data_IF_977680711675
#
_entry.id   IF_977680711675
#
_cell.length_a   1.000
_cell.length_b   1.000
_cell.length_c   1.000
_cell.angle_alpha   90.00
_cell.angle_beta   90.00
_cell.angle_gamma   90.00
#
_symmetry.space_group_name_H-M   'P 1'
#
loop_
_entity.id
_entity.type
_entity.pdbx_description
1 polymer ?
#
# COMPACT_ATOMS: atom_id res chain seq x y z
N UNK A 1 -18.27 31.55 56.97
CA UNK A 1 -17.37 30.23 57.37
C UNK A 1 -16.38 31.02 58.05
N UNK A 2 -16.21 30.61 59.31
CA UNK A 2 -15.34 31.78 60.28
C UNK A 2 -13.83 31.21 60.32
N UNK A 3 -12.61 32.71 59.95
CA UNK A 3 -11.82 32.73 60.01
C UNK A 3 -11.03 31.85 61.13
N UNK A 4 -10.10 30.68 60.94
CA UNK A 4 -8.91 30.06 61.78
C UNK A 4 -8.63 31.24 62.88
N UNK A 5 -7.74 32.82 61.73
CA UNK A 5 -6.85 33.35 62.23
C UNK A 5 -7.52 34.45 62.96
N UNK A 6 -8.48 35.02 62.29
CA UNK A 6 -9.01 36.60 63.22
C UNK A 6 -10.37 36.39 63.41
N UNK A 7 -10.54 34.80 63.42
CA UNK A 7 -12.30 35.32 64.10
C UNK A 7 -13.25 35.43 63.19
N UNK A 8 -12.85 36.19 62.13
CA UNK A 8 -14.05 37.34 61.16
C UNK A 8 -14.75 35.90 60.54
N UNK A 9 -16.61 36.16 60.42
CA UNK A 9 -17.23 35.51 59.69
C UNK A 9 -16.85 35.96 58.02
N UNK A 10 -16.86 35.04 57.42
CA UNK A 10 -16.69 35.17 55.80
C UNK A 10 -18.38 33.92 54.61
N UNK A 11 -18.13 34.99 54.01
CA UNK A 11 -19.32 34.15 52.73
C UNK A 11 -19.25 32.75 52.48
N UNK A 12 -20.00 31.91 52.59
CA UNK A 12 -19.68 30.74 52.29
C UNK A 12 -19.25 30.48 50.61
N UNK A 13 -18.41 29.83 50.82
CA UNK A 13 -17.40 29.04 49.33
C UNK A 13 -16.50 30.64 49.58
N UNK A 14 -15.81 31.28 50.67
CA UNK A 14 -14.82 31.92 50.19
C UNK A 14 -13.45 31.51 50.41
N UNK A 15 -12.29 31.76 49.24
CA UNK A 15 -11.22 30.90 49.78
C UNK A 15 -10.04 31.71 50.33
N UNK A 16 -10.37 33.08 50.65
CA UNK A 16 -9.54 33.82 51.75
C UNK A 16 -10.55 34.53 53.07
N UNK A 17 -9.77 34.94 53.63
CA UNK A 17 -10.58 35.65 54.72
C UNK A 17 -10.60 37.18 54.29
N UNK A 18 -11.78 37.99 54.05
CA UNK A 18 -11.82 39.28 53.81
C UNK A 18 -11.30 40.52 54.58
N UNK A 19 -10.65 40.00 55.69
CA UNK A 19 -10.16 40.87 56.69
C UNK A 19 -9.01 40.37 57.07
N UNK A 20 -8.20 39.61 56.67
CA UNK A 20 -6.62 39.28 57.76
C UNK A 20 -6.13 38.11 56.31
N UNK A 21 -6.73 38.23 55.08
CA UNK A 21 -6.22 37.85 53.85
C UNK A 21 -5.93 36.29 54.20
N UNK A 22 -6.05 35.41 54.99
CA UNK A 22 -5.57 34.33 55.23
C UNK A 22 -6.67 32.71 54.49
N UNK A 23 -5.46 32.02 54.18
CA UNK A 23 -6.94 31.02 53.14
C UNK A 23 -7.33 30.57 54.17
N UNK A 24 -8.84 30.53 53.34
CA UNK A 24 -9.89 29.35 54.49
C UNK A 24 -10.14 28.14 53.83
N UNK A 25 -9.39 27.38 54.31
CA UNK A 25 -9.63 25.70 53.99
C UNK A 25 -11.11 25.19 53.63
N UNK A 26 -11.48 24.71 52.60
CA UNK A 26 -12.61 23.79 52.50
C UNK A 26 -13.16 23.06 53.10
N UNK A 27 -13.60 22.20 54.21
CA UNK A 27 -13.83 20.93 54.77
C UNK A 27 -15.24 19.97 53.69
N UNK A 28 -14.81 18.92 53.42
CA UNK A 28 -15.59 18.20 53.05
C UNK A 28 -17.27 17.89 53.78
N UNK A 29 -17.82 18.05 52.97
CA UNK A 29 -19.15 17.61 53.78
C UNK A 29 -19.31 15.99 53.77
N UNK A 30 -18.69 14.98 52.57
CA UNK A 30 -18.68 13.71 52.93
C UNK A 30 -17.66 13.07 54.19
N UNK A 31 -16.48 13.08 53.69
CA UNK A 31 -15.39 12.57 54.84
C UNK A 31 -14.68 13.63 55.75
N UNK A 32 -15.04 14.86 55.63
CA UNK A 32 -14.61 15.84 56.91
C UNK A 32 -13.20 16.16 56.35
N UNK A 33 -12.84 15.39 55.64
CA UNK A 33 -11.10 16.09 55.27
C UNK A 33 -10.72 17.81 54.56
N UNK A 34 -9.46 18.51 55.16
CA UNK A 34 -9.24 19.93 55.55
C UNK A 34 -8.86 20.27 53.41
N UNK A 35 -9.77 20.81 52.68
CA UNK A 35 -9.09 21.03 51.06
C UNK A 35 -8.22 22.01 50.97
N UNK A 36 -7.70 22.40 50.53
CA UNK A 36 -7.18 23.96 49.60
C UNK A 36 -8.12 24.37 49.26
N UNK A 37 -7.73 26.14 49.12
CA UNK A 37 -8.71 27.02 48.87
C UNK A 37 -8.83 26.89 47.36
N UNK A 38 -9.99 26.47 46.61
CA UNK A 38 -10.41 26.26 45.37
C UNK A 38 -10.14 25.17 44.86
N UNK A 39 -10.06 23.44 45.40
CA UNK A 39 -10.62 22.77 45.23
C UNK A 39 -12.01 22.39 44.66
N UNK A 40 -12.20 21.69 43.51
CA UNK A 40 -13.66 20.87 42.98
C UNK A 40 -13.62 20.23 43.59
N UNK A 41 -12.90 19.34 43.90
CA UNK A 41 -13.14 18.35 44.40
C UNK A 41 -12.23 17.52 45.75
N UNK A 42 -13.17 17.03 46.67
CA UNK A 42 -12.28 16.23 47.30
C UNK A 42 -10.81 15.54 47.16
N UNK A 43 -10.10 16.30 48.16
CA UNK A 43 -8.32 15.36 47.15
C UNK A 43 -8.47 13.73 48.18
N UNK A 44 -9.22 13.43 48.91
CA UNK A 44 -9.58 12.33 49.68
C UNK A 44 -10.09 11.49 49.03
N UNK A 45 -11.60 11.86 48.78
CA UNK A 45 -12.77 10.84 48.42
C UNK A 45 -13.27 11.17 47.10
N UNK A 46 -12.40 12.05 46.62
CA UNK A 46 -13.42 12.44 45.22
C UNK A 46 -14.52 13.14 45.12
N UNK A 47 -15.07 13.52 46.11
CA UNK A 47 -16.77 14.31 45.81
C UNK A 47 -16.22 15.80 45.62
N UNK A 48 -17.43 16.11 45.15
CA UNK A 48 -17.53 17.58 44.30
C UNK A 48 -17.86 18.66 46.04
N UNK A 49 -16.97 19.84 46.25
CA UNK A 49 -17.19 20.47 46.78
C UNK A 49 -17.43 21.88 46.75
N UNK A 50 -18.06 22.15 45.66
CA UNK A 50 -19.24 23.04 44.96
C UNK A 50 -20.75 22.63 44.18
N UNK A 51 -21.20 23.87 44.70
CA UNK A 51 -22.72 23.60 44.03
C UNK A 51 -22.96 22.96 43.16
N UNK A 52 -23.69 21.62 43.11
CA UNK A 52 -24.08 20.85 41.95
C UNK A 52 -25.35 21.46 41.17
N UNK A 53 -24.98 22.13 39.84
CA UNK A 53 -26.09 22.19 39.33
C UNK A 53 -26.15 21.28 38.21
N UNK A 54 -27.62 20.74 39.04
CA UNK A 54 -28.75 19.31 38.42
C UNK A 54 -28.83 19.74 37.10
N UNK A 55 -28.20 18.70 36.27
CA UNK A 55 -28.58 18.58 34.40
C UNK A 55 -30.27 17.73 34.71
N UNK A 56 -30.86 18.58 34.49
CA UNK A 56 -31.97 18.39 33.95
C UNK A 56 -32.18 17.67 32.47
N UNK A 57 -32.61 16.45 32.35
CA UNK A 57 -33.07 15.54 31.51
C UNK A 57 -33.73 16.25 30.37
N UNK A 58 -32.86 16.47 29.27
CA UNK A 58 -34.01 17.35 27.97
C UNK A 58 -34.22 15.73 26.97
N UNK A 59 -35.11 16.08 26.45
CA UNK A 59 -35.86 15.07 25.32
C UNK A 59 -35.56 14.80 24.01
N UNK A 60 -35.65 14.05 23.31
CA UNK A 60 -35.03 14.27 21.54
C UNK A 60 -35.80 14.63 20.76
N UNK A 61 -35.87 16.19 20.61
CA UNK A 61 -36.51 16.05 18.95
C UNK A 61 -36.16 17.60 18.30
N UNK A 62 -35.69 16.71 17.18
CA UNK A 62 -35.76 17.13 15.87
C UNK A 62 -35.23 18.79 15.58
N UNK A 63 -34.12 19.20 15.04
CA UNK A 63 -34.14 20.24 14.38
C UNK A 63 -32.95 19.66 13.16
N UNK A 64 -32.81 19.65 11.85
CA UNK A 64 -32.32 19.67 11.01
C UNK A 64 -31.18 20.05 10.83
N UNK A 65 -29.97 19.95 11.02
CA UNK A 65 -29.23 20.97 10.79
C UNK A 65 -28.25 20.33 10.01
N UNK A 66 -29.17 20.98 8.71
CA UNK A 66 -28.29 20.78 6.96
C UNK A 66 -27.11 21.26 7.26
N UNK A 67 -25.95 20.44 7.09
CA UNK A 67 -24.63 20.79 7.07
C UNK A 67 -25.06 20.94 5.32
N UNK A 68 -24.59 22.09 5.09
CA UNK A 68 -24.58 22.59 3.64
C UNK A 68 -22.92 22.76 3.63
N UNK A 69 -22.33 22.61 2.85
CA UNK A 69 -21.25 21.90 2.24
C UNK A 69 -20.71 23.78 1.94
N UNK A 70 -19.29 23.58 1.90
CA UNK A 70 -18.66 25.10 1.97
C UNK A 70 -18.23 25.99 2.89
N UNK A 71 -17.34 26.40 3.67
CA UNK A 71 -16.13 27.05 3.50
C UNK A 71 -14.77 27.12 4.03
N UNK A 72 -13.99 26.60 3.63
CA UNK A 72 -12.67 26.50 3.38
C UNK A 72 -12.05 26.70 4.72
N UNK A 73 -11.78 26.20 5.87
CA UNK A 73 -11.13 27.19 6.57
C UNK A 73 -9.54 26.54 6.22
N UNK A 74 -8.64 27.56 6.36
CA UNK A 74 -7.24 27.12 5.99
C UNK A 74 -6.41 26.25 6.94
N UNK A 75 -6.89 25.34 6.36
CA UNK A 75 -6.02 23.58 7.39
C UNK A 75 -4.43 24.21 6.76
N UNK A 76 -3.53 25.31 7.61
CA UNK A 76 -2.22 25.57 7.25
C UNK A 76 -2.02 24.91 8.24
N UNK A 77 -2.42 24.33 9.37
CA UNK A 77 -1.54 22.91 10.07
C UNK A 77 -1.21 21.75 9.25
N UNK A 78 -0.20 22.02 8.87
CA UNK A 78 0.33 20.67 8.15
C UNK A 78 0.66 19.19 8.73
N UNK A 79 0.08 18.38 8.22
CA UNK A 79 -0.32 16.70 8.96
C UNK A 79 0.80 15.86 8.71
N UNK A 80 1.53 15.30 10.25
CA UNK A 80 2.54 14.81 10.04
C UNK A 80 1.78 12.71 9.56
N UNK A 81 2.75 12.59 8.81
CA UNK A 81 2.39 11.20 7.94
C UNK A 81 4.02 10.71 7.88
N UNK A 82 3.73 9.01 7.77
CA UNK A 82 4.82 8.49 7.08
C UNK A 82 4.13 8.37 5.59
N UNK A 83 5.19 8.68 4.90
CA UNK A 83 4.95 8.56 3.31
C UNK A 83 6.37 7.65 2.61
N UNK A 84 6.36 7.11 1.63
CA UNK A 84 7.44 6.81 0.37
C UNK A 84 7.38 7.78 -0.46
N UNK A 85 8.51 8.79 -0.38
CA UNK A 85 9.04 9.53 -1.55
C UNK A 85 9.96 8.91 -2.35
N UNK A 86 9.39 9.48 -3.46
CA UNK A 86 10.40 9.00 -4.82
C UNK A 86 10.56 10.29 -6.16
N UNK A 87 11.50 9.74 -6.12
CA UNK A 87 12.40 11.01 -7.31
C UNK A 87 12.93 10.02 -8.32
N UNK A 88 12.51 11.06 -9.34
CA UNK A 88 13.18 10.14 -10.84
C UNK A 88 13.69 11.26 -11.69
N UNK A 89 14.45 10.74 -12.38
CA UNK A 89 15.27 12.02 -13.37
C UNK A 89 15.30 11.10 -14.85
N UNK A 90 15.75 11.78 -15.57
CA UNK A 90 16.39 11.33 -16.95
C UNK A 90 18.10 11.90 -16.92
N UNK A 91 19.01 10.38 -16.68
CA UNK A 91 20.45 11.11 -16.18
C UNK A 91 20.89 11.27 -18.20
N UNK A 92 21.71 12.81 -18.07
CA UNK A 92 22.20 13.37 -18.79
C UNK A 92 21.74 14.65 -19.78
N UNK A 93 20.00 14.32 -19.22
CA UNK A 93 19.23 15.35 -19.80
C UNK A 93 19.55 16.46 -20.67
N UNK A 94 20.89 16.90 -19.73
CA UNK A 94 21.67 18.34 -20.45
C UNK A 94 22.37 17.88 -21.71
N UNK A 95 23.39 16.43 -21.46
CA UNK A 95 24.31 16.39 -22.17
C UNK A 95 23.03 15.94 -23.74
N UNK A 96 22.28 14.85 -23.28
CA UNK A 96 21.26 14.94 -24.41
C UNK A 96 20.53 15.49 -25.77
N UNK A 97 20.47 16.86 -24.83
CA UNK A 97 19.77 17.84 -25.63
C UNK A 97 20.89 19.22 -25.52
N UNK A 98 21.79 19.23 -25.24
CA UNK A 98 23.00 20.27 -25.33
C UNK A 98 22.98 20.86 -27.11
N UNK A 99 23.35 19.83 -28.40
CA UNK A 99 23.23 20.32 -29.55
C UNK A 99 21.74 20.15 -29.92
N UNK A 100 20.86 20.21 -29.37
CA UNK A 100 19.35 19.69 -30.13
C UNK A 100 18.58 21.29 -30.04
N UNK A 101 17.88 21.32 -30.18
CA UNK A 101 16.81 22.34 -30.66
C UNK A 101 15.39 22.33 -29.15
N UNK A 102 15.50 23.24 -28.28
CA UNK A 102 14.74 23.20 -27.23
C UNK A 102 12.89 22.23 -27.72
N UNK A 103 12.63 22.49 -28.88
CA UNK A 103 11.43 21.71 -29.25
C UNK A 103 11.61 20.02 -29.21
N UNK A 104 12.75 20.02 -30.19
CA UNK A 104 13.86 18.60 -30.20
C UNK A 104 13.48 17.70 -28.70
N UNK A 105 14.73 18.65 -28.18
CA UNK A 105 14.47 18.40 -26.14
C UNK A 105 13.59 17.61 -26.10
N UNK A 106 12.36 18.95 -26.11
CA UNK A 106 11.03 17.96 -25.16
C UNK A 106 10.16 17.09 -26.13
N UNK A 107 10.01 17.00 -27.09
CA UNK A 107 9.79 16.05 -28.06
C UNK A 107 10.17 14.48 -27.63
N UNK A 108 11.27 14.25 -27.05
CA UNK A 108 12.35 13.20 -26.37
C UNK A 108 11.94 13.25 -24.86
N UNK A 109 11.88 14.19 -24.06
CA UNK A 109 11.44 14.23 -22.67
C UNK A 109 10.02 14.28 -22.33
N UNK A 110 9.07 15.12 -23.08
CA UNK A 110 7.89 15.07 -22.72
C UNK A 110 7.33 13.61 -22.86
N UNK A 111 7.60 12.91 -23.90
CA UNK A 111 6.92 11.67 -23.29
C UNK A 111 7.87 10.20 -22.24
N UNK A 112 8.89 10.41 -22.24
CA UNK A 112 9.37 9.76 -20.77
C UNK A 112 8.74 10.52 -19.44
N UNK A 113 8.64 12.00 -19.65
CA UNK A 113 8.12 12.36 -18.21
C UNK A 113 6.18 11.60 -18.28
N UNK A 114 5.97 11.63 -19.34
CA UNK A 114 4.35 11.22 -19.38
C UNK A 114 4.12 9.53 -18.80
N UNK A 115 5.27 9.16 -19.00
CA UNK A 115 5.44 7.30 -19.05
C UNK A 115 5.96 7.04 -17.59
N UNK A 116 6.68 8.07 -16.80
CA UNK A 116 7.26 8.52 -15.40
C UNK A 116 5.66 8.77 -14.25
N UNK A 117 5.32 9.45 -15.35
CA UNK A 117 3.98 9.86 -14.17
C UNK A 117 2.82 8.76 -14.21
N UNK A 118 2.55 8.00 -15.33
CA UNK A 118 1.67 7.35 -15.55
C UNK A 118 1.82 6.44 -14.53
N UNK A 119 3.21 5.92 -14.54
CA UNK A 119 3.83 4.71 -13.53
C UNK A 119 3.52 4.90 -12.24
N UNK A 120 3.34 6.37 -11.80
CA UNK A 120 3.12 7.17 -10.11
C UNK A 120 1.83 6.58 -9.79
N UNK A 121 0.81 7.38 -11.25
CA UNK A 121 -0.61 7.17 -10.98
C UNK A 121 -0.74 6.16 -10.33
N UNK A 122 -1.05 4.72 -11.73
CA UNK A 122 -1.02 3.91 -11.66
C UNK A 122 -1.10 2.86 -10.34
N UNK A 123 -0.10 3.53 -9.45
CA UNK A 123 0.07 2.74 -8.44
C UNK A 123 -0.15 3.79 -7.39
N UNK A 124 -1.44 4.42 -7.71
CA UNK A 124 -2.22 5.59 -6.94
C UNK A 124 -0.80 6.40 -5.95
N UNK A 125 0.31 6.54 -6.69
CA UNK A 125 1.01 7.65 -5.90
C UNK A 125 0.48 8.93 -6.78
N UNK A 126 0.83 10.39 -5.41
CA UNK A 126 0.60 11.59 -6.13
C UNK A 126 2.11 12.06 -6.89
N UNK A 127 1.92 12.74 -8.00
CA UNK A 127 3.10 13.44 -8.29
C UNK A 127 2.93 14.58 -7.88
N UNK A 128 3.56 14.85 -6.87
CA UNK A 128 3.68 16.32 -6.28
C UNK A 128 4.21 17.69 -7.26
N UNK A 129 5.42 17.10 -7.92
CA UNK A 129 6.28 18.15 -9.00
C UNK A 129 6.89 17.40 -9.75
N UNK A 130 6.65 17.99 -11.24
CA UNK A 130 7.33 17.76 -12.40
C UNK A 130 8.49 18.97 -12.55
N UNK A 131 9.74 18.26 -12.68
CA UNK A 131 11.24 19.48 -12.98
C UNK A 131 11.51 19.18 -14.60
N UNK A 132 11.47 19.59 -15.21
CA UNK A 132 11.91 19.41 -16.71
C UNK A 132 12.40 18.49 -17.16
N UNK A 133 12.94 17.17 -16.22
CA UNK A 133 13.56 16.36 -17.12
C UNK A 133 13.09 15.36 -16.10
N UNK A 134 12.76 15.16 -14.89
CA UNK A 134 12.01 14.40 -13.63
C UNK A 134 10.52 14.49 -12.85
N UNK A 135 10.95 14.02 -12.19
CA UNK A 135 9.42 13.73 -11.28
C UNK A 135 9.68 13.78 -9.61
N UNK A 136 8.88 14.10 -9.17
CA UNK A 136 8.92 14.44 -7.66
C UNK A 136 7.79 13.74 -6.93
N UNK A 137 7.48 12.61 -6.93
CA UNK A 137 6.41 11.79 -6.20
C UNK A 137 6.03 11.21 -4.37
N UNK A 138 4.83 11.01 -4.18
CA UNK A 138 4.59 10.65 -2.56
C UNK A 138 3.20 9.12 -3.04
N UNK A 139 3.76 8.66 -2.34
CA UNK A 139 2.86 7.24 -1.83
C UNK A 139 2.59 7.41 -0.06
N UNK A 140 1.54 7.31 0.14
CA UNK A 140 0.32 7.14 1.64
C UNK A 140 0.42 8.51 1.69
N UNK A 141 0.51 9.61 0.97
CA UNK A 141 -0.27 11.16 0.72
C UNK A 141 -0.82 11.30 -0.41
N UNK A 142 -1.35 12.27 -0.57
CA UNK A 142 -2.69 12.58 0.24
C UNK A 142 -3.34 11.54 0.99
N UNK A 143 -3.73 10.32 0.01
CA UNK A 143 -4.31 8.84 0.48
C UNK A 143 -3.55 7.83 1.38
N UNK A 144 -3.97 7.94 2.15
CA UNK A 144 -3.02 7.01 3.09
C UNK A 144 -3.19 5.62 2.66
N UNK A 145 -2.05 4.58 2.57
CA UNK A 145 -1.88 3.26 2.28
C UNK A 145 -1.12 2.27 2.83
N UNK A 146 -1.71 1.54 3.43
CA UNK A 146 -0.53 0.85 4.18
C UNK A 146 0.71 0.20 3.49
N UNK A 147 0.54 -0.11 2.14
CA UNK A 147 1.54 -0.51 1.38
C UNK A 147 2.26 0.27 0.39
N UNK A 148 2.03 1.73 1.14
CA UNK A 148 2.63 2.61 0.32
C UNK A 148 4.41 2.42 -0.30
N UNK A 149 4.68 1.89 0.56
CA UNK A 149 6.24 1.47 0.20
C UNK A 149 6.51 0.29 -0.89
N UNK A 150 5.81 -0.51 -0.91
CA UNK A 150 5.47 -1.63 -1.81
C UNK A 150 4.90 -0.95 -3.45
N UNK A 151 4.05 -0.38 -3.28
CA UNK A 151 3.37 0.59 -4.22
C UNK A 151 4.88 1.91 -5.05
N UNK A 152 5.59 2.31 -4.44
CA UNK A 152 6.57 2.98 -4.59
C UNK A 152 7.12 2.21 -5.66
N UNK A 153 7.82 0.93 -5.43
CA UNK A 153 8.48 0.55 -5.96
C UNK A 153 8.38 -0.39 -6.99
N UNK A 154 7.15 -0.58 -7.21
CA UNK A 154 6.40 -1.58 -8.32
C UNK A 154 6.04 -0.18 -9.31
N UNK A 155 6.36 1.69 -8.57
CA UNK A 155 5.90 2.21 -9.80
C UNK A 155 7.65 2.60 -10.17
N UNK A 156 8.09 2.35 -9.47
CA UNK A 156 9.92 2.70 -9.66
C UNK A 156 10.37 1.45 -11.35
N UNK A 157 9.81 0.30 -11.10
CA UNK A 157 10.26 -0.98 -11.56
C UNK A 157 9.51 -0.48 -12.93
N UNK A 158 8.04 -0.59 -13.21
CA UNK A 158 7.42 -0.13 -14.12
C UNK A 158 8.20 1.23 -14.69
N UNK A 159 8.26 1.81 -14.25
CA UNK A 159 8.78 3.25 -14.80
C UNK A 159 10.29 2.69 -15.63
N UNK A 160 10.97 2.29 -15.07
CA UNK A 160 12.04 1.48 -15.65
C UNK A 160 12.07 0.74 -16.96
N UNK A 161 10.78 -0.22 -17.02
CA UNK A 161 10.45 -0.76 -17.89
C UNK A 161 9.55 -0.10 -19.11
N UNK A 162 9.21 0.87 -19.13
CA UNK A 162 8.34 1.46 -19.79
C UNK A 162 9.27 2.37 -20.40
N UNK A 163 10.02 2.94 -19.67
CA UNK A 163 10.72 4.05 -20.45
C UNK A 163 12.18 3.21 -21.24
N UNK A 164 12.88 2.77 -20.82
CA UNK A 164 12.95 1.32 -22.01
C UNK A 164 12.92 0.83 -22.84
N UNK A 165 11.70 0.49 -22.86
CA UNK A 165 11.14 0.11 -23.84
C UNK A 165 10.75 1.25 -24.77
N UNK A 166 10.80 2.70 -24.41
CA UNK A 166 10.65 4.01 -25.33
C UNK A 166 12.10 4.40 -25.68
N UNK A 167 13.29 4.17 -24.82
CA UNK A 167 14.33 4.24 -25.27
C UNK A 167 15.09 3.22 -26.40
N UNK A 168 14.64 1.93 -26.42
CA UNK A 168 14.50 1.25 -27.47
C UNK A 168 14.22 1.43 -28.79
N UNK A 169 12.75 2.05 -28.85
CA UNK A 169 12.61 3.04 -30.52
C UNK A 169 13.41 3.87 -30.64
N UNK A 170 13.68 4.69 -29.40
CA UNK A 170 14.39 6.30 -30.13
C UNK A 170 15.64 5.81 -30.27
N UNK A 171 16.38 4.84 -29.89
CA UNK A 171 17.63 4.23 -30.39
C UNK A 171 17.98 3.56 -31.90
N UNK A 172 16.34 3.21 -31.67
CA UNK A 172 16.72 2.82 -33.77
C UNK A 172 16.23 3.73 -34.92
N UNK A 173 15.45 4.78 -33.94
CA UNK A 173 14.94 6.49 -34.82
C UNK A 173 15.57 7.47 -34.88
N UNK A 174 16.55 7.58 -33.98
CA UNK A 174 17.45 8.79 -33.56
C UNK A 174 18.79 8.33 -32.86
N UNK A 175 19.07 7.02 -32.48
CA UNK A 175 20.25 6.94 -31.99
C UNK A 175 20.58 6.86 -30.43
N UNK A 176 19.35 7.66 -30.04
CA UNK A 176 19.39 8.57 -28.58
C UNK A 176 18.53 6.95 -27.30
N UNK A 177 19.41 6.84 -26.16
CA UNK A 177 18.77 6.05 -25.19
C UNK A 177 19.05 7.13 -23.49
N UNK A 178 17.65 7.44 -23.60
CA UNK A 178 17.39 7.62 -22.27
C UNK A 178 17.31 6.60 -21.30
N UNK A 179 18.46 7.35 -19.91
CA UNK A 179 18.02 6.22 -19.13
C UNK A 179 17.51 7.18 -17.69
N UNK A 180 16.16 6.45 -17.26
CA UNK A 180 15.90 7.08 -15.58
C UNK A 180 16.61 6.49 -14.77
N UNK A 181 17.08 7.51 -13.77
CA UNK A 181 17.67 6.89 -12.36
C UNK A 181 16.62 7.19 -11.63
N UNK A 182 16.12 6.25 -10.28
CA UNK A 182 14.97 6.78 -9.15
C UNK A 182 15.99 6.54 -7.89
N UNK A 183 15.26 7.41 -7.18
CA UNK A 183 16.08 7.18 -5.65
C UNK A 183 14.17 7.07 -4.99
N UNK A 184 14.15 6.35 -3.70
CA UNK A 184 13.24 6.47 -2.84
C UNK A 184 13.61 5.62 -1.17
N UNK A 185 12.70 7.09 -0.42
CA UNK A 185 12.68 6.73 0.50
C UNK A 185 11.96 6.64 1.75
N UNK A 186 11.09 5.56 2.85
CA UNK A 186 10.14 5.84 3.22
C UNK A 186 11.14 6.95 4.52
N UNK A 187 9.78 7.50 5.40
CA UNK A 187 9.96 8.13 6.74
C UNK A 187 8.93 9.34 6.99
N UNK A 188 8.95 9.91 7.92
CA UNK A 188 8.44 11.01 8.54
C UNK A 188 8.31 12.43 7.89
N UNK A 189 7.20 13.34 7.25
CA UNK A 189 7.44 14.33 6.43
C UNK A 189 5.83 15.23 7.07
N UNK A 190 6.38 16.13 7.29
CA UNK A 190 4.50 17.14 7.43
C UNK A 190 4.16 17.75 6.32
N UNK A 191 3.02 17.07 5.78
CA UNK A 191 2.53 17.49 4.46
C UNK A 191 1.46 18.59 4.99
N UNK A 192 2.15 19.44 4.16
CA UNK A 192 1.32 20.84 4.00
C UNK A 192 0.31 20.89 2.67
N UNK A 193 -0.94 21.60 2.33
CA UNK A 193 -1.57 21.95 1.87
C UNK A 193 -1.47 22.92 0.95
N UNK A 194 -0.89 23.62 0.72
CA UNK A 194 -1.01 25.03 -0.02
C UNK A 194 -1.67 25.12 -1.57
N UNK A 195 -2.98 26.04 -1.60
CA UNK A 195 -3.58 26.15 -2.64
C UNK A 195 -3.19 27.86 -3.06
N UNK A 196 -2.16 27.75 -4.04
CA UNK A 196 -2.23 28.65 -4.55
C UNK A 196 -3.33 29.53 -5.52
N UNK A 197 -4.42 30.01 -4.76
CA UNK A 197 -5.81 30.35 -5.32
C UNK A 197 -6.54 29.01 -5.74
N UNK A 198 -7.80 29.58 -6.29
CA UNK A 198 -9.08 28.14 -6.68
C UNK A 198 -8.82 27.42 -7.08
N UNK A 199 -7.58 26.75 -7.97
CA UNK A 199 -7.58 25.56 -9.04
C UNK A 199 -7.04 24.35 -8.82
N UNK A 200 -5.98 24.33 -7.72
CA UNK A 200 -5.07 23.07 -7.47
C UNK A 200 -4.58 23.57 -6.14
N UNK A 201 -4.81 22.11 -5.01
CA UNK A 201 -4.02 22.03 -4.10
C UNK A 201 -2.63 21.37 -4.39
N UNK A 202 -1.52 22.19 -4.01
CA UNK A 202 -0.32 21.61 -4.06
C UNK A 202 0.35 20.67 -2.38
N UNK A 203 0.43 19.46 -2.51
CA UNK A 203 0.69 19.44 -1.60
C UNK A 203 2.70 18.50 -1.21
N UNK A 204 2.73 19.13 -0.54
CA UNK A 204 4.40 19.75 0.25
C UNK A 204 4.67 18.83 0.77
N UNK A 205 5.53 18.26 0.83
CA UNK A 205 5.89 17.45 2.02
C UNK A 205 7.59 18.05 2.95
N UNK A 206 7.25 18.48 3.57
CA UNK A 206 8.55 19.56 4.32
C UNK A 206 9.18 18.20 5.35
N UNK A 207 10.12 17.73 5.57
CA UNK A 207 11.39 16.78 5.81
C UNK A 207 12.85 16.18 5.46
N UNK A 208 13.44 16.05 6.04
CA UNK A 208 14.32 15.45 6.05
C UNK A 208 14.48 14.02 5.19
N UNK A 209 13.03 13.47 5.38
CA UNK A 209 12.97 12.07 4.21
C UNK A 209 12.97 12.73 2.81
N UNK A 210 12.56 13.81 2.49
CA UNK A 210 12.52 14.14 1.17
C UNK A 210 13.62 14.46 0.77
N UNK A 211 14.83 15.02 1.68
CA UNK A 211 15.96 15.29 0.92
C UNK A 211 16.54 13.88 0.63
N UNK A 212 17.18 13.26 1.39
CA UNK A 212 17.30 11.94 1.47
C UNK A 212 16.94 10.65 0.20
N UNK A 213 15.54 10.80 -0.27
CA UNK A 213 15.42 9.95 -1.69
C UNK A 213 15.70 10.98 -2.78
N UNK A 214 16.18 12.19 -2.69
CA UNK A 214 16.61 13.09 -3.88
C UNK A 214 18.21 12.74 -3.71
N UNK A 215 18.90 12.61 -2.47
CA UNK A 215 19.82 12.39 -2.81
C UNK A 215 20.64 10.61 -3.35
N UNK A 216 19.48 9.73 -2.44
CA UNK A 216 19.75 8.48 -3.60
C UNK A 216 19.61 8.55 -4.70
N UNK A 217 18.33 8.61 -5.27
CA UNK A 217 18.27 9.65 -6.99
C UNK A 217 19.62 9.84 -7.36
N UNK A 218 20.19 10.47 -6.80
CA UNK A 218 21.56 11.59 -7.67
C UNK A 218 22.93 10.36 -7.61
N UNK A 219 22.85 9.37 -6.58
CA UNK A 219 23.33 8.39 -6.18
C UNK A 219 23.51 7.19 -7.51
N UNK A 220 22.03 7.04 -7.48
CA UNK A 220 21.36 5.53 -8.51
C UNK A 220 22.42 5.60 -10.08
N UNK A 221 22.84 4.62 -10.42
CA UNK A 221 23.33 4.52 -11.89
C UNK A 221 22.50 4.72 -12.67
N UNK A 222 22.65 5.13 -13.49
CA UNK A 222 21.55 4.86 -14.56
C UNK A 222 20.81 3.44 -15.29
N UNK A 223 19.21 4.01 -15.08
CA UNK A 223 18.72 2.54 -15.58
C UNK A 223 18.23 1.45 -14.01
N UNK A 224 18.69 2.16 -12.66
CA UNK A 224 19.28 1.64 -11.69
C UNK A 224 17.63 2.26 -10.36
N UNK A 225 17.83 1.99 -9.25
CA UNK A 225 16.79 2.28 -8.66
C UNK A 225 17.69 2.04 -7.66
N UNK A 226 18.03 3.33 -6.37
CA UNK A 226 18.31 3.34 -4.93
C UNK A 226 17.96 3.80 -4.09
N UNK A 227 17.79 2.62 -2.94
CA UNK A 227 16.57 2.83 -1.52
C UNK A 227 17.28 3.04 -0.20
N UNK A 228 16.35 3.65 0.35
CA UNK A 228 17.25 3.87 1.91
C UNK A 228 16.99 2.23 2.52
N UNK A 229 17.71 2.12 3.51
CA UNK A 229 17.70 0.72 4.90
C UNK A 229 16.28 0.72 5.48
N UNK A 230 15.88 2.04 5.17
CA UNK A 230 14.33 2.50 6.58
C UNK A 230 13.33 2.15 5.23
N UNK A 231 13.84 2.09 3.95
CA UNK A 231 12.86 1.61 2.42
C UNK A 231 13.03 0.19 2.69
N UNK A 232 14.20 -0.48 2.41
CA UNK A 232 14.83 -1.59 2.33
C UNK A 232 14.19 -2.37 3.26
N UNK A 233 14.01 -2.26 4.85
CA UNK A 233 12.76 -3.01 6.07
C UNK A 233 11.67 -3.44 6.01
N UNK A 234 10.68 -2.44 5.00
CA UNK A 234 9.67 -2.69 4.85
C UNK A 234 9.33 -3.59 3.68
N UNK A 235 9.85 -3.51 2.74
CA UNK A 235 9.84 -4.41 1.74
C UNK A 235 10.79 -5.67 1.30
N UNK A 236 11.45 -5.84 2.33
CA UNK A 236 12.07 -7.07 1.87
C UNK A 236 11.56 -8.39 1.79
N UNK A 237 12.11 -9.12 0.72
CA UNK A 237 11.42 -10.05 0.05
C UNK A 237 10.40 -9.93 -0.99
N UNK A 238 9.53 -9.09 -0.65
CA UNK A 238 8.52 -8.59 -2.18
C UNK A 238 10.10 -8.22 -3.08
N UNK A 239 11.24 -7.68 -2.72
CA UNK A 239 11.89 -7.58 -4.32
C UNK A 239 13.28 -8.10 -3.99
N UNK A 240 14.21 -8.35 -5.01
CA UNK A 240 15.83 -8.55 -5.03
C UNK A 240 16.27 -7.72 -4.58
N UNK A 241 16.96 -7.35 -3.67
CA UNK A 241 17.45 -6.11 -3.08
C UNK A 241 19.31 -6.66 -2.94
N UNK A 242 19.83 -5.57 -4.38
CA UNK A 242 21.38 -5.54 -3.88
C UNK A 242 21.87 -4.55 -2.87
N UNK A 243 22.84 -4.91 -1.98
CA UNK A 243 23.96 -3.90 -1.21
C UNK A 243 24.70 -3.08 -1.99
N UNK A 244 24.63 -1.73 -1.86
CA UNK A 244 25.68 -0.84 -2.64
C UNK A 244 26.27 -0.31 -1.67
N UNK A 245 26.25 -0.62 -0.31
CA UNK A 245 27.38 -0.17 0.96
C UNK A 245 26.99 0.96 1.32
N UNK A 246 27.36 1.21 2.67
CA UNK A 246 27.37 2.89 2.70
C UNK A 246 27.70 3.78 2.28
N UNK A 247 26.77 4.96 2.20
CA UNK A 247 27.32 6.72 1.73
C UNK A 247 26.99 7.75 2.46
N UNK A 248 28.00 8.45 2.69
CA UNK A 248 27.70 9.58 3.22
C UNK A 248 27.00 10.59 2.61
N UNK A 249 25.64 10.72 3.11
CA UNK A 249 24.38 12.08 2.50
C UNK A 249 25.11 12.78 2.97
N UNK A 250 25.13 14.02 2.72
CA UNK A 250 25.77 15.57 3.27
C UNK A 250 23.60 15.84 4.49
N UNK A 251 24.21 15.98 5.40
CA UNK A 251 23.66 16.51 6.87
C UNK A 251 22.58 14.97 7.14
N UNK A 252 22.84 14.30 6.69
CA UNK A 252 22.56 12.94 7.05
C UNK A 252 24.26 12.68 8.28
N UNK A 253 24.06 12.42 9.54
CA UNK A 253 25.01 12.15 10.65
C UNK A 253 25.65 10.84 10.41
N UNK A 254 25.16 9.88 10.08
CA UNK A 254 25.37 9.07 10.23
C UNK A 254 25.62 8.46 8.21
N UNK A 255 26.52 7.25 8.47
CA UNK A 255 26.75 6.64 6.83
C UNK A 255 24.98 6.07 6.55
N UNK A 256 24.51 6.43 5.20
CA UNK A 256 22.91 5.59 5.28
C UNK A 256 23.65 4.24 4.64
N UNK A 257 23.16 3.09 4.53
CA UNK A 257 23.05 2.16 3.54
C UNK A 257 22.53 2.47 2.69
N UNK A 258 22.88 1.63 1.34
CA UNK A 258 21.77 1.77 0.47
C UNK A 258 21.94 0.35 -0.50
N UNK A 259 20.87 0.60 -1.41
CA UNK A 259 20.45 -1.02 -1.63
C UNK A 259 19.90 -0.42 -2.95
N UNK A 260 20.10 -1.16 -3.87
CA UNK A 260 19.39 -1.60 -5.31
C UNK A 260 18.12 -2.20 -5.49
N UNK A 261 17.27 -1.63 -5.92
CA UNK A 261 16.10 -2.71 -6.23
C UNK A 261 16.16 -3.21 -7.53
N UNK A 262 16.39 -4.72 -8.06
CA UNK A 262 16.84 -5.12 -9.17
C UNK A 262 15.95 -6.17 -9.90
N UNK A 263 14.79 -6.60 -9.28
CA UNK A 263 13.31 -6.91 -9.74
C UNK A 263 12.35 -7.60 -8.59
N UNK A 264 11.98 -8.48 -8.94
CA UNK A 264 10.60 -8.99 -7.68
C UNK A 264 11.19 -10.01 -6.81
N UNK A 265 10.88 -9.93 -5.86
CA UNK A 265 11.48 -10.93 -4.40
C UNK A 265 9.96 -12.16 -4.36
N UNK A 266 10.15 -13.01 -4.15
CA UNK A 266 9.60 -14.71 -4.01
C UNK A 266 7.72 -14.33 -2.94
N UNK A 267 8.18 -13.01 -2.04
CA UNK A 267 7.25 -12.75 -1.35
C UNK A 267 6.31 -11.41 -2.28
N UNK A 268 4.75 -12.06 -2.25
CA UNK A 268 3.32 -11.40 -2.28
C UNK A 268 2.44 -10.92 -1.40
N UNK A 269 2.69 -11.28 0.06
CA UNK A 269 1.89 -10.66 1.05
C UNK A 269 2.67 -10.36 1.90
N UNK A 270 2.13 -9.57 3.01
CA UNK A 270 2.33 -9.18 4.57
C UNK A 270 2.55 -10.55 5.48
N UNK A 271 1.60 -11.39 5.32
CA UNK A 271 1.58 -12.18 6.31
C UNK A 271 2.71 -13.30 5.63
N UNK A 272 3.17 -13.53 4.46
CA UNK A 272 4.39 -13.98 4.14
C UNK A 272 5.44 -13.62 4.61
N UNK A 273 5.61 -12.53 4.14
CA UNK A 273 6.77 -11.64 5.00
C UNK A 273 7.17 -11.94 6.82
N UNK A 274 5.68 -11.70 7.47
CA UNK A 274 6.18 -12.26 8.81
C UNK A 274 6.19 -13.94 9.22
N UNK A 275 5.82 -14.47 8.39
CA UNK A 275 6.43 -16.10 8.71
C UNK A 275 7.70 -16.31 8.83
N UNK A 276 8.46 -15.20 8.18
CA UNK A 276 10.02 -15.82 8.47
C UNK A 276 10.75 -15.48 9.57
N UNK A 277 9.93 -14.28 10.24
CA UNK A 277 9.81 -14.06 11.55
C UNK A 277 9.94 -14.87 12.75
N UNK A 278 8.86 -15.92 12.54
CA UNK A 278 7.81 -16.09 13.47
C UNK A 278 6.33 -16.06 13.89
N UNK A 279 5.46 -16.69 13.81
CA UNK A 279 4.10 -16.20 14.30
C UNK A 279 4.08 -16.13 15.49
N UNK A 280 3.21 -15.02 16.16
CA UNK A 280 2.39 -15.81 17.61
C UNK A 280 1.54 -16.91 17.54
N UNK A 281 1.64 -17.38 18.74
CA UNK A 281 0.23 -18.69 18.93
C UNK A 281 -1.17 -18.12 18.39
N UNK A 282 -1.75 -19.03 17.42
CA UNK A 282 -2.51 -18.91 16.75
C UNK A 282 -3.69 -19.35 17.82
N UNK A 283 -4.70 -18.52 18.21
CA UNK A 283 -5.40 -19.00 19.56
C UNK A 283 -6.91 -18.59 18.96
N UNK A 284 -7.77 -19.37 19.47
CA UNK A 284 -9.70 -18.68 19.64
C UNK A 284 -10.10 -18.69 18.04
N UNK A 285 -9.79 -19.58 17.18
CA UNK A 285 -10.53 -20.20 16.25
C UNK A 285 -10.82 -21.49 15.61
N UNK A 286 -10.57 -22.20 16.20
CA UNK A 286 -11.41 -23.79 16.61
C UNK A 286 -12.75 -24.45 15.81
N UNK A 287 -13.25 -23.61 16.13
CA UNK A 287 -14.37 -23.25 15.02
C UNK A 287 -14.12 -23.09 13.30
N UNK A 288 -13.72 -22.05 13.05
CA UNK A 288 -13.30 -21.77 11.71
C UNK A 288 -12.54 -22.61 11.52
N UNK A 289 -11.65 -23.33 11.94
CA UNK A 289 -10.41 -24.35 11.45
C UNK A 289 -11.24 -25.55 11.46
N UNK A 290 -12.29 -26.00 12.25
CA UNK A 290 -13.18 -27.22 11.94
C UNK A 290 -13.95 -26.65 10.47
N UNK A 291 -14.83 -25.77 10.67
CA UNK A 291 -15.37 -25.63 9.00
C UNK A 291 -14.43 -25.90 8.12
N UNK A 292 -13.44 -25.29 8.10
CA UNK A 292 -12.31 -25.15 6.55
C UNK A 292 -12.15 -26.54 6.40
N UNK A 293 -11.54 -27.31 7.71
CA UNK A 293 -11.43 -29.05 7.75
C UNK A 293 -12.64 -29.65 6.80
N UNK A 294 -14.00 -29.72 7.55
CA UNK A 294 -14.87 -30.49 7.18
C UNK A 294 -15.31 -29.71 5.39
N UNK A 295 -15.23 -28.78 4.76
CA UNK A 295 -15.02 -28.29 3.80
C UNK A 295 -14.00 -29.06 2.67
N UNK A 296 -13.07 -29.32 3.28
CA UNK A 296 -11.69 -29.89 2.94
C UNK A 296 -12.09 -31.48 2.47
N UNK A 297 -12.30 -32.09 3.62
CA UNK A 297 -12.99 -33.33 3.71
C UNK A 297 -14.11 -33.99 2.49
N UNK A 298 -14.86 -32.98 2.26
CA UNK A 298 -15.62 -33.09 1.28
C UNK A 298 -15.35 -32.99 0.11
N UNK A 299 -14.63 -31.77 -0.32
CA UNK A 299 -13.83 -31.55 -1.55
C UNK A 299 -13.11 -32.78 -2.09
N UNK A 300 -12.60 -33.53 -0.80
CA UNK A 300 -11.88 -34.66 -1.07
C UNK A 300 -12.51 -35.90 -1.49
N UNK A 301 -14.07 -35.93 -0.70
CA UNK A 301 -14.86 -36.79 -1.83
C UNK A 301 -15.61 -36.43 -3.16
N UNK A 302 -15.25 -35.36 -3.77
CA UNK A 302 -15.44 -34.46 -4.82
C UNK A 302 -16.45 -34.07 -4.95
N UNK A 303 -16.89 -33.69 -3.72
CA UNK A 303 -17.87 -32.51 -3.64
C UNK A 303 -17.09 -31.20 -3.18
N UNK A 304 -16.97 -30.27 -4.18
CA UNK A 304 -16.50 -29.00 -4.73
C UNK A 304 -17.21 -27.91 -3.43
N UNK A 305 -16.41 -27.53 -2.93
CA UNK A 305 -16.98 -26.65 -1.46
C UNK A 305 -16.28 -24.99 -2.09
N UNK A 306 -17.25 -24.09 -1.52
CA UNK A 306 -16.73 -22.45 -1.66
C UNK A 306 -16.73 -21.90 0.04
N UNK A 307 -15.74 -21.58 0.40
CA UNK A 307 -15.43 -20.65 1.55
C UNK A 307 -14.88 -19.48 1.27
N UNK A 308 -15.68 -18.62 1.86
CA UNK A 308 -15.90 -17.03 2.35
C UNK A 308 -15.64 -16.68 3.56
N UNK A 309 -14.24 -15.99 3.84
CA UNK A 309 -14.16 -15.02 5.73
C UNK A 309 -14.26 -13.82 5.08
N UNK A 310 -15.52 -13.31 5.79
CA UNK A 310 -15.83 -11.78 5.85
C UNK A 310 -15.49 -11.20 6.91
N UNK A 311 -14.59 -10.42 7.46
CA UNK A 311 -14.44 -9.78 8.39
C UNK A 311 -13.59 -8.27 8.17
N UNK A 312 -13.38 -8.03 9.70
CA UNK A 312 -12.59 -6.64 9.29
C UNK A 312 -11.37 -6.38 8.96
N UNK A 313 -11.06 -5.86 8.56
CA UNK A 313 -9.38 -5.67 8.25
C UNK A 313 -8.48 -5.62 9.28
N UNK A 314 -7.51 -6.54 9.33
CA UNK A 314 -6.81 -6.94 10.93
C UNK A 314 -6.86 -7.89 11.89
N UNK A 315 -8.48 -8.05 11.44
CA UNK A 315 -8.56 -9.57 12.21
C UNK A 315 -8.03 -11.11 12.43
N UNK A 316 -7.47 -11.42 11.20
CA UNK A 316 -6.61 -12.62 11.34
C UNK A 316 -6.93 -13.19 9.72
N UNK A 317 -7.98 -12.76 9.25
CA UNK A 317 -8.48 -13.61 7.69
C UNK A 317 -7.35 -14.44 7.41
N UNK A 318 -6.21 -13.53 6.78
CA UNK A 318 -5.25 -14.29 5.85
C UNK A 318 -4.66 -15.19 6.49
N UNK A 319 -4.37 -14.84 7.89
CA UNK A 319 -3.76 -16.15 9.00
C UNK A 319 -4.29 -16.92 9.00
N UNK A 320 -5.53 -16.65 9.37
CA UNK A 320 -6.81 -18.44 9.23
C UNK A 320 -6.21 -19.20 8.05
N UNK A 321 -6.65 -18.41 7.43
CA UNK A 321 -6.23 -19.52 5.61
C UNK A 321 -4.73 -20.01 5.73
N UNK A 322 -3.92 -19.07 6.00
CA UNK A 322 -2.52 -19.57 6.25
C UNK A 322 -2.21 -21.17 7.35
N UNK A 323 -2.91 -21.15 8.64
CA UNK A 323 -2.70 -21.80 9.11
C UNK A 323 -3.74 -23.38 9.00
N UNK A 324 -4.47 -22.97 8.21
CA UNK A 324 -5.46 -24.15 7.37
C UNK A 324 -4.77 -25.06 6.50
N UNK A 325 -3.72 -24.38 5.53
CA UNK A 325 -2.99 -24.82 4.86
C UNK A 325 -1.99 -24.87 5.20
N UNK A 326 -1.11 -24.46 6.13
CA UNK A 326 0.00 -25.18 7.19
C UNK A 326 -0.28 -26.45 7.70
N UNK A 327 -1.58 -26.98 7.87
CA UNK A 327 -2.03 -27.94 8.63
C UNK A 327 -2.23 -29.07 7.41
N UNK A 328 -2.59 -28.89 6.28
CA UNK A 328 -3.09 -29.15 5.15
C UNK A 328 -2.65 -29.88 4.03
N UNK A 329 -1.13 -29.11 4.39
CA UNK A 329 -0.21 -30.13 3.14
C UNK A 329 0.17 -30.83 2.49
N UNK A 330 -0.58 -32.01 3.06
CA UNK A 330 -0.49 -33.32 1.83
C UNK A 330 -0.86 -33.37 1.13
N UNK A 331 -0.23 -33.37 -0.03
CA UNK A 331 -1.15 -33.82 -1.25
C UNK A 331 -1.99 -33.53 -1.89
N UNK A 332 -2.10 -32.00 -1.32
CA UNK A 332 -3.27 -30.61 -2.32
C UNK A 332 -2.23 -29.98 -2.83
N UNK A 333 -2.98 -29.31 -3.92
CA UNK A 333 -2.03 -28.69 -5.13
C UNK A 333 -2.83 -27.48 -4.10
N UNK A 334 -2.20 -25.89 -4.39
CA UNK A 334 -2.37 -24.66 -3.69
C UNK A 334 -2.32 -23.88 -4.48
N UNK A 335 -3.22 -23.11 -5.17
CA UNK A 335 -3.41 -22.09 -6.09
C UNK A 335 -3.48 -20.75 -5.64
N UNK A 336 -2.79 -19.62 -5.19
CA UNK A 336 -2.77 -18.31 -4.44
C UNK A 336 -2.99 -17.28 -5.37
N UNK A 337 -4.09 -16.51 -5.33
CA UNK A 337 -4.27 -14.94 -6.02
C UNK A 337 -4.28 -14.01 -4.83
N UNK A 338 -3.97 -12.57 -5.12
CA UNK A 338 -4.34 -11.43 -4.48
C UNK A 338 -4.16 -10.73 -4.78
N UNK A 339 -5.62 -10.03 -4.35
CA UNK A 339 -6.47 -8.77 -5.31
C UNK A 339 -5.52 -7.34 -4.83
N UNK A 340 -5.04 -6.52 -5.64
CA UNK A 340 -4.56 -5.59 -5.24
C UNK A 340 -5.03 -4.38 -5.44
N UNK A 341 -5.33 -2.94 -4.32
CA UNK A 341 -5.72 -2.30 -4.59
C UNK A 341 -5.25 -1.12 -5.33
N UNK A 342 -4.07 -1.08 -5.79
CA UNK A 342 -3.52 -0.28 -7.51
C UNK A 342 -3.72 -1.16 -8.97
N UNK A 343 -3.91 -2.25 -8.72
CA UNK A 343 -4.09 -2.58 -9.95
C UNK A 343 -5.52 -3.10 -10.69
N UNK A 344 -6.60 -1.95 -10.55
CA UNK A 344 -7.79 -2.01 -10.71
C UNK A 344 -7.72 -1.68 -12.48
N UNK A 345 -6.85 -1.51 -13.50
CA UNK A 345 -6.63 -1.24 -14.58
C UNK A 345 -6.12 -2.12 -15.34
N UNK A 346 -5.32 -3.43 -14.97
CA UNK A 346 -4.89 -4.55 -15.28
C UNK A 346 -6.10 -5.34 -15.42
N UNK A 347 -6.85 -6.08 -16.04
CA UNK A 347 -7.53 -6.90 -16.35
C UNK A 347 -6.87 -8.02 -15.97
N UNK A 348 -7.95 -9.30 -15.00
CA UNK A 348 -7.38 -10.56 -15.15
C UNK A 348 -5.68 -10.65 -14.21
N UNK A 349 -5.56 -9.88 -13.47
CA UNK A 349 -3.97 -9.79 -12.63
C UNK A 349 -4.22 -11.12 -11.79
N UNK A 350 -5.26 -10.72 -11.04
CA UNK A 350 -5.12 -11.78 -10.09
C UNK A 350 -5.53 -13.97 -10.53
N UNK A 351 -5.60 -13.42 -11.69
CA UNK A 351 -6.01 -14.43 -12.43
C UNK A 351 -4.49 -15.21 -13.00
N UNK A 352 -3.56 -13.85 -13.51
CA UNK A 352 -2.25 -14.17 -14.10
C UNK A 352 -1.05 -14.91 -13.21
N UNK A 353 -1.81 -13.90 -11.65
CA UNK A 353 -0.92 -14.36 -10.12
C UNK A 353 -1.22 -15.46 -10.04
N UNK A 354 -2.24 -16.06 -10.44
CA UNK A 354 -3.05 -18.06 -9.93
C UNK A 354 -1.84 -19.26 -11.07
N UNK A 355 -2.06 -18.31 -12.46
CA UNK A 355 -1.22 -19.07 -14.05
C UNK A 355 -0.07 -18.97 -13.77
N UNK A 356 1.21 -18.06 -13.35
CA UNK A 356 2.29 -17.85 -13.71
C UNK A 356 3.06 -18.99 -12.50
N UNK A 357 2.85 -19.11 -11.50
CA UNK A 357 3.29 -20.22 -10.88
C UNK A 357 2.49 -21.33 -10.85
N UNK A 358 1.84 -21.70 -11.26
CA UNK A 358 0.88 -22.88 -12.04
C UNK A 358 1.86 -23.38 -13.33
N UNK A 359 2.51 -22.40 -13.85
CA UNK A 359 3.27 -22.89 -15.43
C UNK A 359 4.25 -22.94 -15.00
N UNK A 360 4.97 -22.16 -14.05
CA UNK A 360 6.20 -22.08 -13.20
C UNK A 360 7.24 -21.10 -14.02
N UNK A 361 5.89 -19.86 -14.91
CA UNK A 361 6.76 -18.98 -15.61
C UNK A 361 7.45 -17.96 -14.56
N UNK A 362 8.95 -18.30 -15.10
CA UNK A 362 9.97 -16.94 -13.94
C UNK A 362 9.70 -15.55 -14.88
N UNK A 363 10.48 -14.69 -13.99
CA UNK A 363 10.17 -13.33 -14.64
C UNK A 363 11.72 -13.18 -16.14
N UNK A 364 12.50 -13.91 -15.89
CA UNK A 364 13.77 -13.98 -16.82
C UNK A 364 13.58 -14.45 -18.12
N UNK A 365 12.68 -15.63 -17.76
CA UNK A 365 11.80 -16.24 -19.18
C UNK A 365 12.09 -15.49 -20.34
N UNK A 366 12.43 -15.79 -21.78
CA UNK A 366 12.09 -15.64 -22.52
C UNK A 366 10.62 -15.76 -23.60
N UNK A 367 10.18 -15.77 -24.55
CA UNK A 367 8.55 -15.99 -24.92
C UNK A 367 8.61 -16.79 -25.21
N UNK A 368 9.49 -17.75 -25.93
CA UNK A 368 9.69 -19.34 -26.20
C UNK A 368 9.63 -20.42 -24.84
N UNK A 369 10.64 -20.00 -23.85
CA UNK A 369 10.64 -21.12 -22.93
C UNK A 369 9.23 -21.01 -22.06
N UNK A 370 8.60 -19.70 -21.57
CA UNK A 370 7.09 -19.47 -21.58
C UNK A 370 5.92 -20.46 -22.19
N UNK A 371 6.57 -20.33 -23.78
CA UNK A 371 5.34 -20.83 -24.56
C UNK A 371 5.75 -22.55 -23.95
N UNK A 372 7.04 -23.04 -24.12
CA UNK A 372 7.18 -24.72 -23.86
C UNK A 372 6.84 -24.53 -22.34
N UNK A 373 6.92 -24.06 -22.06
CA UNK A 373 6.03 -24.07 -20.51
C UNK A 373 5.00 -24.46 -20.53
N UNK A 374 4.23 -23.34 -20.68
CA UNK A 374 2.89 -23.57 -20.67
C UNK A 374 2.41 -24.97 -21.74
N UNK A 375 2.50 -25.04 -23.05
CA UNK A 375 2.23 -25.99 -24.09
C UNK A 375 2.55 -27.56 -23.24
N UNK A 376 3.91 -27.87 -22.54
CA UNK A 376 4.24 -28.92 -21.83
C UNK A 376 3.46 -29.02 -20.81
N UNK A 377 2.83 -28.33 -19.82
CA UNK A 377 2.16 -28.37 -18.76
C UNK A 377 0.51 -29.00 -19.12
N UNK A 378 0.09 -28.20 -20.38
CA UNK A 378 -1.22 -28.31 -20.54
C UNK A 378 -1.26 -29.77 -21.32
N UNK A 379 -0.31 -30.40 -22.11
CA UNK A 379 -0.28 -31.73 -23.16
C UNK A 379 0.00 -32.89 -21.58
N UNK A 380 1.09 -32.37 -20.80
CA UNK A 380 0.99 -33.53 -19.67
C UNK A 380 -0.46 -33.67 -18.50
N UNK A 381 -1.26 -32.24 -18.63
CA UNK A 381 -2.80 -31.86 -17.91
C UNK A 381 -3.22 -32.93 -18.89
N UNK A 382 -3.89 -32.74 -20.01
CA UNK A 382 -4.59 -33.47 -20.86
C UNK A 382 -4.64 -32.77 -22.28
N UNK A 383 -4.02 -33.69 -23.10
CA UNK A 383 -3.91 -33.06 -25.18
C UNK A 383 -5.24 -32.54 -25.62
N UNK A 384 -6.25 -32.83 -24.60
CA UNK A 384 -7.71 -32.28 -25.19
C UNK A 384 -8.14 -31.32 -24.81
N UNK A 385 -7.30 -30.55 -24.05
CA UNK A 385 -6.80 -28.81 -23.87
C UNK A 385 -5.89 -28.28 -24.43
N UNK A 386 -5.09 -28.67 -25.40
CA UNK A 386 -4.58 -27.84 -26.81
C UNK A 386 -4.79 -26.80 -27.16
N UNK A 387 -6.28 -27.04 -27.30
CA UNK A 387 -7.50 -26.47 -27.90
C UNK A 387 -7.69 -24.28 -27.25
N UNK A 388 -6.97 -24.31 -26.20
CA UNK A 388 -7.14 -23.81 -24.83
C UNK A 388 -5.96 -22.42 -25.04
N UNK A 389 -4.37 -23.17 -25.32
CA UNK A 389 -3.45 -22.84 -25.49
C UNK A 389 -3.80 -21.43 -26.39
N UNK A 390 -4.19 -21.08 -27.63
CA UNK A 390 -4.35 -19.59 -27.88
C UNK A 390 -4.67 -18.64 -27.14
N UNK A 391 -5.70 -18.93 -26.24
CA UNK A 391 -6.36 -18.34 -25.01
C UNK A 391 -5.36 -17.74 -24.12
N UNK A 392 -4.58 -18.86 -23.37
CA UNK A 392 -3.49 -18.61 -22.17
C UNK A 392 -2.59 -18.03 -22.94
N UNK A 393 -1.83 -17.92 -23.89
CA UNK A 393 -0.72 -17.06 -24.68
C UNK A 393 -1.25 -15.58 -24.79
N UNK A 394 -2.49 -15.20 -25.03
CA UNK A 394 -3.10 -14.52 -25.44
C UNK A 394 -3.19 -13.86 -24.00
N UNK A 395 -3.58 -14.22 -22.57
CA UNK A 395 -3.54 -13.80 -21.47
C UNK A 395 -2.46 -13.56 -20.84
N UNK A 396 -1.30 -14.49 -21.19
CA UNK A 396 -0.46 -14.40 -20.61
C UNK A 396 0.83 -13.33 -21.06
N UNK A 397 0.16 -13.03 -22.57
CA UNK A 397 1.60 -11.76 -23.17
C UNK A 397 2.02 -12.34 -24.01
N UNK A 398 1.73 -13.51 -24.57
CA UNK A 398 2.90 -14.70 -25.27
C UNK A 398 2.24 -14.42 -26.66
N UNK A 399 2.93 -13.02 -27.22
CA UNK A 399 2.99 -12.41 -28.27
C UNK A 399 3.86 -13.33 -29.52
N UNK A 400 3.76 -14.20 -30.81
CA UNK A 400 4.43 -14.60 -32.00
C UNK A 400 3.40 -14.47 -33.11
N UNK A 401 4.00 -13.73 -33.57
CA UNK A 401 3.75 -13.59 -35.46
C UNK A 401 2.42 -13.30 -35.01
N UNK A 402 1.18 -13.26 -36.27
CA UNK A 402 0.25 -12.53 -36.28
C UNK A 402 -0.64 -13.01 -34.90
N UNK A 403 -1.54 -12.53 -34.06
CA UNK A 403 -2.80 -12.70 -32.97
C UNK A 403 -3.41 -13.56 -33.70
N UNK A 404 -3.53 -14.88 -33.60
CA UNK A 404 -4.44 -15.98 -34.17
C UNK A 404 -5.91 -15.30 -33.11
N UNK A 405 -6.04 -14.65 -32.40
CA UNK A 405 -7.67 -14.39 -32.09
C UNK A 405 -7.41 -12.30 -32.30
N UNK A 406 -6.39 -12.30 -33.11
CA UNK A 406 -6.82 -10.87 -33.60
C UNK A 406 -8.32 -10.18 -34.03
N UNK A 407 -8.55 -11.26 -34.99
CA UNK A 407 -10.37 -10.96 -35.62
C UNK A 407 -11.27 -11.55 -34.65
N UNK A 408 -10.98 -11.81 -33.48
CA UNK A 408 -12.03 -12.49 -32.71
C UNK A 408 -12.79 -11.08 -32.02
N UNK A 409 -14.28 -11.38 -31.95
CA UNK A 409 -15.05 -10.52 -31.18
C UNK A 409 -14.61 -10.09 -29.32
N UNK A 410 -14.43 -9.19 -29.02
CA UNK A 410 -13.81 -8.90 -27.89
C UNK A 410 -14.68 -9.94 -26.66
N UNK A 411 -16.26 -9.99 -26.58
CA UNK A 411 -17.05 -10.57 -26.14
C UNK A 411 -16.82 -12.25 -26.18
N UNK A 412 -16.38 -12.82 -27.13
CA UNK A 412 -16.12 -14.10 -27.34
C UNK A 412 -14.77 -14.40 -26.83
N UNK A 413 -13.18 -13.40 -27.32
CA UNK A 413 -12.53 -13.56 -26.73
C UNK A 413 -12.41 -13.65 -25.13
N UNK A 414 -12.93 -13.37 -24.73
CA UNK A 414 -13.42 -12.91 -22.85
C UNK A 414 -13.55 -14.35 -22.67
N UNK A 415 -14.90 -14.44 -23.08
CA UNK A 415 -15.56 -15.73 -22.65
C UNK A 415 -14.58 -17.27 -22.79
N UNK A 416 -14.39 -17.21 -24.19
CA UNK A 416 -12.76 -18.51 -24.14
C UNK A 416 -12.08 -18.50 -23.72
N UNK A 417 -12.00 -16.99 -23.25
CA UNK A 417 -10.37 -17.18 -22.37
C UNK A 417 -11.00 -17.38 -20.26
N UNK A 418 -11.86 -17.18 -20.19
CA UNK A 418 -12.89 -17.74 -18.78
C UNK A 418 -12.92 -19.48 -18.82
N UNK A 419 -13.42 -19.36 -19.82
CA UNK A 419 -13.75 -21.12 -20.47
C UNK A 419 -12.20 -21.59 -20.28
N UNK A 420 -11.10 -21.27 -21.03
CA UNK A 420 -10.06 -22.16 -20.68
C UNK A 420 -9.21 -22.48 -18.97
N UNK A 421 -9.36 -21.21 -18.54
CA UNK A 421 -8.79 -21.12 -16.89
C UNK A 421 -10.04 -22.37 -16.52
N UNK A 422 -10.76 -22.01 -16.76
CA UNK A 422 -12.43 -22.90 -15.96
C UNK A 422 -11.69 -24.51 -16.06
N UNK A 423 -11.78 -24.68 -17.94
CA UNK A 423 -11.43 -26.49 -18.06
C UNK A 423 -10.10 -26.77 -17.06
N UNK A 424 -8.72 -25.95 -17.15
CA UNK A 424 -7.78 -26.32 -16.64
C UNK A 424 -8.11 -26.49 -15.38
N UNK A 425 -8.39 -25.72 -14.65
CA UNK A 425 -8.70 -25.69 -12.86
C UNK A 425 -9.65 -27.22 -12.51
N UNK A 426 -10.60 -27.41 -13.43
CA UNK A 426 -11.74 -28.89 -13.69
C UNK A 426 -10.62 -29.72 -13.49
N UNK A 427 -9.71 -29.82 -14.87
CA UNK A 427 -9.01 -30.81 -15.11
C UNK A 427 -8.04 -31.32 -13.75
N UNK A 428 -7.38 -29.98 -13.15
CA UNK A 428 -6.10 -30.65 -12.21
C UNK A 428 -7.02 -30.85 -10.74
N UNK A 429 -8.34 -30.84 -10.99
CA UNK A 429 -9.48 -31.40 -9.87
C UNK A 429 -9.34 -32.26 -9.64
N UNK A 430 -9.71 -32.95 -10.54
CA UNK A 430 -9.84 -34.49 -11.24
C UNK A 430 -8.55 -35.43 -11.04
N UNK A 431 -7.30 -34.79 -10.99
CA UNK A 431 -5.98 -35.41 -11.15
C UNK A 431 -5.83 -35.41 -9.63
N UNK A 432 -5.52 -34.53 -8.77
CA UNK A 432 -5.47 -34.50 -7.25
C UNK A 432 -6.21 -33.05 -6.63
N UNK A 433 -6.67 -33.15 -5.39
CA UNK A 433 -7.34 -32.22 -4.40
C UNK A 433 -6.67 -30.65 -4.66
N UNK A 434 -7.26 -30.02 -5.13
CA UNK A 434 -7.11 -28.32 -5.58
C UNK A 434 -7.40 -27.35 -5.08
N UNK A 435 -7.37 -26.82 -4.04
CA UNK A 435 -7.00 -25.27 -3.35
C UNK A 435 -7.04 -23.99 -4.40
N UNK A 436 -8.16 -23.12 -4.72
CA UNK A 436 -7.82 -22.05 -4.95
C UNK A 436 -8.42 -21.06 -4.22
N UNK A 437 -7.40 -20.14 -3.68
CA UNK A 437 -7.52 -19.43 -2.61
C UNK A 437 -7.13 -17.68 -3.36
N UNK A 438 -8.25 -16.99 -3.59
CA UNK A 438 -8.49 -15.56 -3.72
C UNK A 438 -8.41 -14.34 -2.13
N UNK A 439 -7.49 -14.02 -2.01
CA UNK A 439 -7.33 -12.74 -1.07
C UNK A 439 -7.40 -11.55 -1.85
N UNK A 440 -8.26 -10.66 -0.42
CA UNK A 440 -8.41 -9.01 -0.90
C UNK A 440 -9.85 -9.21 -1.62
N UNK A 441 -10.45 -9.99 -1.97
CA UNK A 441 -11.72 -9.97 -3.24
C UNK A 441 -12.12 -8.92 -2.95
N UNK A 442 -12.24 -7.61 -2.30
CA UNK A 442 -12.95 -6.65 -2.25
C UNK A 442 -12.21 -5.60 -3.23
N UNK A 443 -11.19 -5.81 -3.88
CA UNK A 443 -10.06 -5.46 -4.67
C UNK A 443 -10.28 -5.88 -6.33
N UNK A 444 -10.44 -6.90 -6.27
CA UNK A 444 -10.80 -7.60 -7.40
C UNK A 444 -10.96 -7.10 -8.82
N UNK A 445 -10.68 -7.05 -9.90
CA UNK A 445 -11.31 -6.14 -10.93
C UNK A 445 -12.07 -6.57 -11.32
N UNK A 446 -13.44 -6.11 -11.97
CA UNK A 446 -14.65 -6.72 -13.25
C UNK A 446 -14.15 -7.83 -13.81
N UNK A 447 -13.37 -7.39 -14.56
CA UNK A 447 -12.86 -8.48 -15.34
C UNK A 447 -12.50 -9.57 -15.05
N UNK A 448 -12.57 -9.80 -13.80
CA UNK A 448 -11.85 -11.44 -12.96
C UNK A 448 -12.90 -11.89 -12.42
#
# INVERSE_FOLDING_TARGET
MKCAKCGTENREGAKFCNECAAPIKASCLKCGSKNNPGAKFCDECGTSLGPSVAASPRKPNDSSIRVIDSTVAENLEGERKTVTVLFADIKGSMDLIEDLDPEEARAIVDPALKLMMGAVQRYGGYVAQSTGDGIFALFGAPVAHEDHPQRALLAALRMQAEVRGYADKLRAQKGVNPRVRVGANTGEVVVREIRPGEKHAEYLPIGHSTSVAARLQALAAPGSIAISEALRKLVEGYFVLKSLGPARIKGVSEPLEIYEVTGFGPLRTRLQREAARGYTKFVGRQREMETLKHAAELAQEGHGQIVAAVAEPGVGKSRLFFEFKAKSQSGWMVLEAFSVSHDKASAYLPVLDLLHPYFKIASDDDARSRREKVAGKIAVLDRSLEDTLPYLYALLGIVEGKDPLGQMDAQVKKRRTLDAIKRILLRESLNQPLIVMFEDLHWIDEQT
#
